data_IF_513454674036
#
_entry.id   IF_513454674036
#
_cell.length_a   1.000
_cell.length_b   1.000
_cell.length_c   1.000
_cell.angle_alpha   90.00
_cell.angle_beta   90.00
_cell.angle_gamma   90.00
#
_symmetry.space_group_name_H-M   'P 1'
#
loop_
_entity.id
_entity.type
_entity.pdbx_description
1 polymer ?
#
# COMPACT_ATOMS: atom_id res chain seq x y z
N UNK A 1 17.63 2.62 -4.60
CA UNK A 1 16.89 2.11 -6.30
C UNK A 1 16.08 2.65 -6.53
N UNK A 2 15.49 2.47 -7.69
CA UNK A 2 14.50 3.26 -8.88
C UNK A 2 13.48 2.67 -8.36
N UNK A 3 12.01 3.49 -8.60
CA UNK A 3 10.87 3.11 -7.95
C UNK A 3 10.50 2.32 -9.26
N UNK A 4 10.11 1.23 -8.68
CA UNK A 4 9.16 0.34 -9.52
C UNK A 4 7.89 0.74 -10.19
N UNK A 5 7.38 1.85 -9.37
CA UNK A 5 5.82 1.61 -9.74
C UNK A 5 5.93 2.92 -10.76
N UNK A 6 4.93 3.07 -11.68
CA UNK A 6 4.93 4.59 -12.40
C UNK A 6 3.19 5.16 -12.72
N UNK A 7 3.06 6.27 -13.26
CA UNK A 7 1.46 6.46 -13.26
C UNK A 7 0.37 5.66 -13.75
N UNK A 8 1.28 5.16 -15.26
CA UNK A 8 0.10 3.78 -15.08
C UNK A 8 -0.11 2.64 -14.38
N UNK A 9 0.60 2.49 -13.49
CA UNK A 9 0.09 1.88 -12.20
C UNK A 9 -1.18 2.43 -11.47
N UNK A 10 -1.20 3.78 -11.59
CA UNK A 10 -2.57 4.95 -11.02
C UNK A 10 -3.64 4.92 -11.84
N UNK A 11 -3.68 4.91 -12.86
CA UNK A 11 -4.26 4.98 -14.19
C UNK A 11 -5.04 3.77 -14.22
N UNK A 12 -4.71 2.24 -14.22
CA UNK A 12 -5.35 1.11 -14.35
C UNK A 12 -5.82 0.95 -13.15
N UNK A 13 -5.93 1.45 -11.87
CA UNK A 13 -6.58 1.44 -10.46
C UNK A 13 -7.97 2.57 -10.62
N UNK A 14 -7.65 3.58 -11.19
CA UNK A 14 -9.10 4.83 -11.80
C UNK A 14 -9.62 4.49 -12.64
N UNK A 15 -11.18 3.97 -12.58
CA UNK A 15 -12.40 3.88 -13.19
C UNK A 15 -12.60 5.16 -14.12
N UNK A 16 -12.19 6.67 -14.01
CA UNK A 16 -11.92 7.43 -15.28
C UNK A 16 -10.76 7.82 -15.48
N UNK A 17 -10.54 8.38 -16.87
CA UNK A 17 -9.94 9.22 -17.42
C UNK A 17 -9.26 10.13 -16.53
N UNK A 18 -8.25 10.21 -16.24
CA UNK A 18 -7.57 11.24 -15.03
C UNK A 18 -7.26 12.37 -16.14
N UNK A 19 -7.32 13.50 -15.53
CA UNK A 19 -7.16 15.17 -16.53
C UNK A 19 -6.08 15.57 -16.53
N UNK A 20 -5.23 15.85 -17.31
CA UNK A 20 -3.59 16.34 -17.57
C UNK A 20 -3.33 17.11 -16.29
N UNK A 21 -3.83 17.99 -15.26
CA UNK A 21 -3.40 18.44 -14.47
C UNK A 21 -3.01 17.28 -13.10
N UNK A 22 -4.29 16.18 -13.32
CA UNK A 22 -4.49 15.01 -11.69
C UNK A 22 -3.15 14.39 -12.62
N UNK A 23 -3.12 14.33 -13.78
CA UNK A 23 -1.71 13.16 -14.14
C UNK A 23 -0.66 14.01 -13.61
N UNK A 24 -0.25 15.22 -13.80
CA UNK A 24 0.66 15.98 -13.46
C UNK A 24 0.99 15.99 -11.26
N UNK A 25 -0.25 15.81 -11.19
CA UNK A 25 0.24 15.80 -9.39
C UNK A 25 0.46 14.19 -9.32
N UNK A 26 -0.51 13.36 -9.88
CA UNK A 26 -0.25 11.57 -9.82
C UNK A 26 1.07 11.71 -9.22
N UNK A 27 1.52 12.08 -11.13
CA UNK A 27 3.17 11.65 -11.24
C UNK A 27 4.30 12.33 -9.52
N UNK A 28 3.84 12.72 -9.40
CA UNK A 28 4.39 13.80 -7.97
C UNK A 28 4.28 12.78 -6.80
N UNK A 29 2.71 12.40 -6.40
CA UNK A 29 2.37 11.58 -5.64
C UNK A 29 3.08 10.31 -5.90
N UNK A 30 3.66 9.57 -6.94
CA UNK A 30 3.93 8.53 -6.91
C UNK A 30 5.36 8.51 -6.34
N UNK A 31 6.46 9.89 -6.45
CA UNK A 31 7.16 9.80 -5.76
C UNK A 31 7.40 9.53 -4.77
N UNK A 32 6.32 10.61 -4.07
CA UNK A 32 6.03 11.06 -2.22
C UNK A 32 5.85 9.70 -2.09
N UNK A 33 4.74 8.64 -2.40
CA UNK A 33 4.43 7.56 -1.84
C UNK A 33 5.94 6.63 -1.54
N UNK A 34 6.53 6.72 -2.99
CA UNK A 34 7.80 5.56 -2.95
C UNK A 34 8.60 6.14 -1.60
N UNK A 35 9.20 7.88 -1.29
CA UNK A 35 9.55 7.78 -0.39
C UNK A 35 9.06 7.75 1.32
N UNK A 36 7.97 7.76 1.40
CA UNK A 36 7.08 7.45 2.52
C UNK A 36 7.38 5.60 2.69
N UNK A 37 7.24 4.93 1.77
CA UNK A 37 7.57 3.14 1.77
C UNK A 37 8.99 3.23 2.25
N UNK A 38 9.68 4.05 1.99
CA UNK A 38 11.41 4.17 2.57
C UNK A 38 11.53 4.33 3.52
N UNK A 39 10.71 5.48 4.21
CA UNK A 39 10.59 5.76 5.48
C UNK A 39 10.04 4.58 6.72
N UNK A 40 8.70 3.85 6.17
CA UNK A 40 7.82 3.12 6.97
C UNK A 40 8.58 1.62 6.99
N UNK A 41 9.11 1.39 6.11
CA UNK A 41 9.52 -0.53 5.92
C UNK A 41 11.14 -0.40 5.99
N UNK A 42 11.44 -0.75 7.00
CA UNK A 42 12.66 -1.56 7.40
C UNK A 42 13.42 -2.18 6.00
N UNK A 43 14.56 -1.62 5.46
CA UNK A 43 15.32 -2.70 5.05
C UNK A 43 14.59 -3.41 3.45
N UNK A 44 13.69 -2.23 2.84
CA UNK A 44 13.13 -2.21 1.87
C UNK A 44 13.58 -2.37 0.54
N UNK A 45 14.86 -1.55 0.17
CA UNK A 45 15.43 -1.87 -0.82
C UNK A 45 16.57 -3.31 -0.73
N UNK A 46 16.57 -3.89 0.31
CA UNK A 46 17.28 -5.02 0.28
C UNK A 46 16.41 -6.05 0.49
N UNK A 47 15.22 -6.03 0.81
CA UNK A 47 14.44 -7.14 0.36
C UNK A 47 13.75 -7.25 -0.74
N UNK A 48 13.66 -6.20 -1.71
CA UNK A 48 13.47 -5.90 -3.03
C UNK A 48 14.56 -6.66 -3.83
N UNK A 49 15.90 -6.32 -3.61
CA UNK A 49 17.24 -7.10 -3.83
C UNK A 49 17.35 -8.83 -4.02
N UNK A 50 16.76 -8.91 -3.20
CA UNK A 50 16.52 -10.76 -2.94
C UNK A 50 15.96 -10.87 -3.76
N UNK A 51 16.65 -11.77 -4.56
CA UNK A 51 16.31 -12.83 -5.70
C UNK A 51 15.80 -14.27 -5.22
N UNK A 52 14.84 -15.10 -6.37
CA UNK A 52 14.55 -16.81 -5.51
C UNK A 52 13.37 -16.28 -4.59
N UNK A 53 12.86 -17.63 -4.38
CA UNK A 53 11.52 -17.66 -3.09
C UNK A 53 11.89 -17.19 -2.11
N UNK A 54 13.00 -16.69 -1.20
CA UNK A 54 13.42 -16.01 -0.39
C UNK A 54 11.68 -15.93 0.53
N UNK A 55 11.63 -15.99 2.00
CA UNK A 55 10.16 -16.19 2.61
C UNK A 55 10.25 -14.67 2.78
N UNK A 56 11.43 -13.74 3.00
CA UNK A 56 11.37 -11.93 3.50
C UNK A 56 10.95 -11.44 2.27
N UNK A 57 11.15 -12.18 0.94
CA UNK A 57 11.42 -11.09 -0.61
C UNK A 57 10.31 -11.03 -0.81
N UNK A 58 10.41 -9.43 -0.80
CA UNK A 58 9.58 -8.38 -1.98
C UNK A 58 9.02 -8.27 -2.88
N UNK A 59 8.01 -8.85 -3.59
CA UNK A 59 7.96 -9.05 -4.65
C UNK A 59 7.69 -7.47 -5.32
N UNK A 60 7.90 -6.91 -6.35
CA UNK A 60 7.95 -5.30 -6.77
C UNK A 60 6.01 -4.69 -6.97
N UNK A 61 5.36 -6.37 -7.69
CA UNK A 61 4.30 -6.02 -7.81
C UNK A 61 3.88 -5.56 -6.53
N UNK A 62 3.92 -6.29 -5.28
CA UNK A 62 3.57 -5.36 -4.26
C UNK A 62 3.29 -3.81 -3.86
N UNK A 63 4.83 -3.59 -3.89
CA UNK A 63 5.08 -1.75 -4.13
C UNK A 63 4.16 -1.30 -4.93
N UNK A 64 4.00 -1.98 -6.38
CA UNK A 64 3.50 -1.04 -7.28
C UNK A 64 2.12 -1.30 -7.04
N UNK A 65 1.23 -2.42 -6.36
CA UNK A 65 -0.32 -2.19 -5.69
C UNK A 65 -0.68 -1.43 -4.66
N UNK A 66 0.87 -0.88 -3.78
CA UNK A 66 0.46 -0.40 -2.49
C UNK A 66 1.12 1.26 -3.31
N UNK A 67 1.88 1.55 -3.85
CA UNK A 67 1.79 2.81 -4.14
C UNK A 67 0.47 3.39 -5.16
N UNK A 68 0.34 2.62 -5.99
CA UNK A 68 -1.26 2.97 -6.79
C UNK A 68 -2.19 2.84 -5.95
N UNK A 69 -2.67 2.43 -5.01
CA UNK A 69 -3.92 2.69 -4.05
C UNK A 69 -3.62 3.54 -3.33
N UNK A 70 -2.48 4.12 -2.58
CA UNK A 70 -2.04 5.03 -2.19
C UNK A 70 -2.49 6.25 -2.45
N UNK A 71 -1.77 6.61 -4.07
CA UNK A 71 -2.13 8.17 -5.04
C UNK A 71 -3.80 7.52 -5.80
N UNK A 72 -4.21 6.98 -5.29
CA UNK A 72 -5.82 6.62 -6.44
C UNK A 72 -6.58 7.22 -5.09
N UNK A 73 -6.10 6.67 -4.00
CA UNK A 73 -7.56 7.45 -2.65
C UNK A 73 -7.07 8.87 -2.35
N UNK A 74 -5.92 9.58 -3.07
CA UNK A 74 -5.70 11.17 -2.67
C UNK A 74 -6.28 11.44 -4.08
N UNK A 75 -6.06 10.66 -5.14
CA UNK A 75 -6.35 11.16 -6.60
C UNK A 75 -8.06 11.39 -6.60
N UNK A 76 -9.07 10.22 -6.17
CA UNK A 76 -10.09 10.05 -5.93
C UNK A 76 -10.79 11.32 -5.05
N UNK A 77 -10.23 11.80 -4.18
CA UNK A 77 -10.34 12.87 -3.14
C UNK A 77 -9.71 14.27 -2.98
N UNK A 78 -9.37 14.85 -3.96
CA UNK A 78 -8.33 16.12 -3.85
C UNK A 78 -8.66 17.08 -3.57
N UNK A 79 -10.07 17.44 -2.95
CA UNK A 79 -10.54 18.57 -2.15
C UNK A 79 -10.68 17.99 -0.50
N UNK A 80 -10.37 16.22 -0.46
CA UNK A 80 -10.18 15.94 1.26
C UNK A 80 -11.74 16.35 1.76
N UNK A 81 -12.55 16.10 1.14
CA UNK A 81 -14.09 16.40 1.78
C UNK A 81 -14.18 15.46 2.81
N UNK A 82 -14.47 15.89 3.69
CA UNK A 82 -15.32 15.03 4.82
C UNK A 82 -16.57 14.89 5.17
N UNK A 83 -17.63 15.37 4.22
CA UNK A 83 -18.90 14.94 4.17
C UNK A 83 -19.39 16.24 2.76
N UNK A 84 -20.09 14.85 1.82
CA UNK A 84 -20.49 15.94 1.06
C UNK A 84 -22.07 16.26 1.03
N UNK A 85 -22.48 17.66 1.17
CA UNK A 85 -24.07 17.90 1.66
C UNK A 85 -24.76 18.77 0.34
N UNK A 86 -25.47 19.02 -0.14
CA UNK A 86 -26.48 19.46 -1.27
C UNK A 86 -28.06 19.24 -0.59
N UNK A 87 -29.28 20.39 -1.07
CA UNK A 87 -30.14 20.34 -0.28
C UNK A 87 -30.80 19.03 -0.23
N UNK A 88 -30.59 18.41 -1.31
CA UNK A 88 -31.56 17.02 -0.67
C UNK A 88 -30.58 15.71 -0.74
N UNK A 89 -29.25 15.23 -0.36
CA UNK A 89 -28.28 14.51 -0.79
C UNK A 89 -27.15 14.80 0.56
N UNK A 90 -27.03 13.99 1.19
CA UNK A 90 -25.59 13.51 2.40
C UNK A 90 -25.11 12.89 2.27
N UNK A 91 -24.33 12.64 1.86
CA UNK A 91 -23.20 11.49 1.78
C UNK A 91 -21.86 11.82 2.70
N UNK A 92 -21.71 11.00 3.79
CA UNK A 92 -20.56 10.52 4.73
C UNK A 92 -19.54 9.90 3.87
N UNK A 93 -18.55 10.72 3.25
CA UNK A 93 -17.27 10.18 2.87
C UNK A 93 -16.62 9.50 3.58
N UNK A 94 -16.58 8.35 3.51
CA UNK A 94 -15.29 7.69 4.71
C UNK A 94 -14.17 8.25 5.69
N UNK A 95 -14.54 8.56 6.89
CA UNK A 95 -13.56 8.86 7.48
C UNK A 95 -11.88 8.67 6.92
N UNK A 96 -11.70 7.31 6.47
CA UNK A 96 -10.27 6.66 6.28
C UNK A 96 -9.81 7.48 4.54
N UNK A 97 -10.33 7.59 3.38
CA UNK A 97 -10.52 8.65 2.21
C UNK A 97 -11.04 9.82 2.61
N UNK A 98 -11.72 10.48 3.59
CA UNK A 98 -11.28 11.99 4.00
C UNK A 98 -10.28 12.30 4.07
N UNK A 99 -9.18 11.91 4.34
CA UNK A 99 -7.40 13.32 4.88
C UNK A 99 -7.46 13.41 4.05
N UNK A 100 -7.67 12.96 2.67
CA UNK A 100 -6.58 13.13 1.22
C UNK A 100 -4.95 13.01 1.49
N UNK A 101 -4.36 12.60 2.21
CA UNK A 101 -3.41 12.06 2.49
C UNK A 101 -3.21 10.98 1.89
N UNK A 102 -1.33 11.04 1.97
CA UNK A 102 -0.63 10.17 1.20
C UNK A 102 -0.07 9.33 2.33
N UNK A 103 -0.86 7.81 2.70
CA UNK A 103 -0.54 6.66 3.63
C UNK A 103 -0.83 6.24 3.53
N UNK A 104 0.31 4.95 4.15
CA UNK A 104 0.29 3.77 4.31
C UNK A 104 -0.78 2.97 5.38
N UNK A 105 -1.56 2.40 4.89
CA UNK A 105 -2.86 1.54 5.76
C UNK A 105 -1.98 0.55 6.55
N UNK A 106 -2.53 0.13 7.70
CA UNK A 106 -1.95 -1.15 8.67
C UNK A 106 -2.21 -2.46 7.72
N UNK A 107 -2.92 -2.19 6.92
CA UNK A 107 -3.44 -3.89 6.10
C UNK A 107 -2.13 -3.78 5.21
N UNK A 108 -1.54 -2.24 4.27
CA UNK A 108 -0.73 -2.50 3.32
C UNK A 108 0.42 -2.62 3.85
N UNK A 109 1.08 -1.99 5.03
CA UNK A 109 1.68 -2.04 5.90
C UNK A 109 2.43 -3.95 6.11
N UNK A 110 1.46 -4.72 7.00
CA UNK A 110 0.98 -5.61 7.15
C UNK A 110 1.22 -6.40 5.94
N UNK A 111 0.78 -5.93 4.69
CA UNK A 111 1.20 -6.93 3.32
C UNK A 111 2.34 -6.82 3.06
N UNK A 112 3.12 -6.04 3.14
CA UNK A 112 4.78 -5.50 3.06
C UNK A 112 5.67 -5.66 3.99
N UNK A 113 5.08 -6.10 5.65
CA UNK A 113 5.78 -7.00 6.44
C UNK A 113 6.67 -8.01 5.88
N UNK A 114 7.21 -8.33 6.60
CA UNK A 114 8.56 -10.05 6.65
C UNK A 114 7.20 -10.63 6.92
N UNK A 115 6.94 -11.84 6.03
CA UNK A 115 6.22 -13.05 6.47
C UNK A 115 7.03 -13.87 7.27
N UNK A 116 6.94 -14.10 8.37
CA UNK A 116 7.49 -15.17 9.53
C UNK A 116 7.27 -16.05 9.43
N UNK A 117 7.92 -16.97 8.69
CA UNK A 117 7.50 -18.15 8.27
C UNK A 117 7.91 -19.35 9.52
N UNK A 118 7.14 -19.27 10.89
CA UNK A 118 7.45 -20.07 11.74
C UNK A 118 7.76 -21.57 11.10
N UNK A 119 8.91 -21.86 11.40
CA UNK A 119 9.18 -23.29 11.07
C UNK A 119 8.12 -23.93 11.75
N UNK A 120 7.36 -25.04 11.11
CA UNK A 120 6.70 -25.75 12.04
C UNK A 120 7.28 -27.24 12.95
N UNK A 121 8.32 -27.02 13.50
CA UNK A 121 9.35 -27.89 13.86
C UNK A 121 9.02 -27.42 15.23
N UNK A 122 7.93 -27.38 15.88
CA UNK A 122 7.77 -27.22 17.23
C UNK A 122 7.56 -28.84 17.62
N UNK A 123 8.87 -28.89 18.63
CA UNK A 123 9.21 -30.07 19.25
C UNK A 123 7.98 -29.75 20.15
N UNK A 124 6.75 -30.96 19.73
CA UNK A 124 5.85 -31.77 20.70
C UNK A 124 5.96 -32.75 22.14
N UNK A 125 6.52 -32.54 22.69
CA UNK A 125 6.91 -33.35 23.69
C UNK A 125 5.53 -33.84 24.47
N UNK A 126 5.18 -35.21 23.53
CA UNK A 126 4.27 -36.00 24.59
C UNK A 126 4.53 -36.53 25.54
N UNK A 127 4.34 -35.96 26.91
CA UNK A 127 4.61 -37.03 28.36
C UNK A 127 3.45 -38.37 27.85
N UNK A 128 4.93 -39.19 27.71
CA UNK A 128 3.81 -40.90 27.66
C UNK A 128 3.40 -40.59 29.53
N UNK A 129 1.90 -40.31 29.29
CA UNK A 129 1.39 -40.79 31.10
C UNK A 129 0.88 -42.59 30.76
N UNK A 130 1.34 -42.99 32.00
CA UNK A 130 2.03 -44.05 31.91
C UNK A 130 0.56 -45.20 31.72
N UNK A 131 0.81 -46.44 31.48
CA UNK A 131 0.26 -47.32 32.01
C UNK A 131 1.35 -48.97 31.81
#
# INVERSE_FOLDING_TARGET
MDNPADIEDVKDRIERPLLPEEIRAATKLVEDAWGILHDEIPALEHRLAMTGDAPARLKPDSIKRTIGHMVARVVRNFEGLRSWGEDTYQETIDAVLSSGQLYLTDVERNRLAPRVEVPASGVYSLPLTGA
#
